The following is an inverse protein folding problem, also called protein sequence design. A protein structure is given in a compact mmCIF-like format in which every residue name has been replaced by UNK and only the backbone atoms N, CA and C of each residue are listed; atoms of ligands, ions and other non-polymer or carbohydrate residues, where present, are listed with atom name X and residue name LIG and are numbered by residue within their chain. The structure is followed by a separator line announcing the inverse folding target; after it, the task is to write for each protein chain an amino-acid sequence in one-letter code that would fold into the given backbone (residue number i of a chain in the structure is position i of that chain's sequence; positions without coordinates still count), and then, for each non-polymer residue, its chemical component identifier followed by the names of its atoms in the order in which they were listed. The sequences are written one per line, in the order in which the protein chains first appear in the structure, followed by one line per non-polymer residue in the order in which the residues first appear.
data_IF_707794405899
#
_entry.id   IF_707794405899
#
_cell.length_a   1.000
_cell.length_b   1.000
_cell.length_c   1.000
_cell.angle_alpha   90.00
_cell.angle_beta   90.00
_cell.angle_gamma   90.00
#
_symmetry.space_group_name_H-M   'P 1'
#
loop_
_entity.id
_entity.type
_entity.pdbx_description
1 polymer ?
#
# COMPACT_ATOMS: atom_id res chain seq x y z
N UNK A 1 -46.62 -11.18 28.95
CA UNK A 1 -45.91 -12.14 28.11
C UNK A 1 -45.93 -11.73 26.58
N UNK A 2 -47.17 -10.62 25.95
CA UNK A 2 -46.86 -10.10 24.88
C UNK A 2 -46.26 -9.29 24.53
N UNK A 3 -46.19 -8.63 25.56
CA UNK A 3 -45.15 -6.63 25.75
C UNK A 3 -43.69 -7.64 25.43
N UNK A 4 -43.39 -8.43 26.56
CA UNK A 4 -42.19 -9.13 26.04
C UNK A 4 -41.93 -9.31 24.74
N UNK A 5 -42.62 -10.19 24.40
CA UNK A 5 -42.79 -10.59 22.56
C UNK A 5 -42.46 -9.66 21.60
N UNK A 6 -42.77 -8.23 22.28
CA UNK A 6 -43.20 -7.21 20.65
C UNK A 6 -41.64 -6.76 21.09
N UNK A 7 -41.42 -6.40 22.60
CA UNK A 7 -39.90 -5.61 22.60
C UNK A 7 -39.14 -6.25 21.95
N UNK A 8 -38.89 -7.73 22.51
CA UNK A 8 -37.83 -8.90 21.84
C UNK A 8 -37.62 -8.62 20.03
N UNK A 9 -38.65 -8.77 19.90
CA UNK A 9 -38.68 -8.38 18.10
C UNK A 9 -38.10 -7.03 17.49
N UNK A 10 -38.93 -6.15 18.43
CA UNK A 10 -38.32 -4.58 17.97
C UNK A 10 -37.13 -4.57 18.05
N UNK A 11 -36.45 -4.78 19.16
CA UNK A 11 -35.00 -5.33 19.25
C UNK A 11 -34.36 -6.10 18.35
N UNK A 12 -34.77 -7.20 17.71
CA UNK A 12 -34.42 -7.99 17.29
C UNK A 12 -34.25 -7.24 15.61
N UNK A 13 -35.40 -6.48 15.19
CA UNK A 13 -35.15 -5.83 13.57
C UNK A 13 -34.28 -4.58 13.81
N UNK A 14 -33.89 -3.97 14.97
CA UNK A 14 -33.15 -3.11 15.36
C UNK A 14 -31.77 -3.28 15.72
N UNK A 15 -31.74 -4.37 15.85
CA UNK A 15 -29.92 -5.26 15.84
C UNK A 15 -29.92 -5.65 14.02
N UNK A 16 -30.65 -5.34 13.63
CA UNK A 16 -30.83 -6.26 12.04
C UNK A 16 -30.55 -5.04 10.99
N UNK A 17 -31.20 -4.15 11.80
CA UNK A 17 -31.06 -2.74 10.84
C UNK A 17 -29.74 -2.38 11.51
N UNK A 18 -29.04 -1.96 12.61
CA UNK A 18 -27.71 -2.10 12.52
C UNK A 18 -27.07 -2.51 12.00
N UNK A 19 -26.88 -3.93 11.93
CA UNK A 19 -26.01 -4.97 11.55
C UNK A 19 -25.72 -4.79 9.84
N UNK A 20 -26.88 -3.88 9.32
CA UNK A 20 -26.87 -3.82 8.09
C UNK A 20 -26.08 -2.71 7.35
N UNK A 21 -26.11 -1.98 8.55
CA UNK A 21 -24.98 -0.57 8.32
C UNK A 21 -23.69 -1.11 8.47
N UNK A 22 -23.43 -1.93 9.32
CA UNK A 22 -21.74 -1.92 9.52
C UNK A 22 -21.40 -2.67 8.20
N UNK A 23 -20.21 -2.31 7.68
CA UNK A 23 -18.92 -2.91 6.76
C UNK A 23 -18.68 -4.20 7.19
N UNK A 24 -18.62 -4.67 6.45
CA UNK A 24 -17.13 -6.26 7.01
C UNK A 24 -15.82 -6.39 6.89
N UNK A 25 -15.36 -5.79 7.22
CA UNK A 25 -13.53 -6.01 6.90
C UNK A 25 -13.40 -7.97 6.86
N UNK A 26 -12.54 -8.37 5.50
CA UNK A 26 -12.10 -9.36 5.83
C UNK A 26 -10.72 -10.08 6.90
N UNK A 27 -10.15 -8.55 6.62
CA UNK A 27 -8.85 -8.83 7.89
C UNK A 27 -8.82 -7.19 8.49
N UNK A 28 -8.84 -6.66 9.36
CA UNK A 28 -8.83 -5.77 10.50
C UNK A 28 -7.07 -5.26 10.08
N UNK A 29 -6.96 -4.27 9.81
CA UNK A 29 -5.70 -3.54 9.14
C UNK A 29 -5.30 -3.17 10.65
N UNK A 30 -4.11 -3.75 10.82
CA UNK A 30 -3.31 -3.73 12.22
C UNK A 30 -2.34 -2.25 11.72
N UNK A 31 -2.27 -1.46 12.70
CA UNK A 31 -1.66 -0.38 12.76
C UNK A 31 -0.46 -0.97 13.26
N UNK A 32 0.89 -1.22 12.35
CA UNK A 32 2.32 -1.73 12.74
C UNK A 32 3.42 -0.65 12.76
N UNK A 33 2.71 0.47 13.14
CA UNK A 33 3.76 1.76 13.14
C UNK A 33 4.96 1.80 12.17
N UNK A 34 5.28 1.36 11.39
CA UNK A 34 6.03 1.38 10.24
C UNK A 34 5.54 1.55 8.81
N UNK A 35 6.25 1.65 7.84
CA UNK A 35 6.09 1.72 6.57
C UNK A 35 6.92 1.00 5.67
N UNK A 36 5.88 0.37 4.49
CA UNK A 36 7.18 0.46 3.05
C UNK A 36 6.05 1.20 2.09
N UNK A 37 7.60 1.44 1.64
CA UNK A 37 7.20 2.08 0.41
C UNK A 37 7.93 1.74 -0.60
N UNK A 38 7.08 1.26 -1.69
CA UNK A 38 7.19 0.42 -3.05
C UNK A 38 7.46 1.52 -4.31
N UNK A 39 8.54 2.16 -4.92
CA UNK A 39 8.97 2.77 -5.67
C UNK A 39 8.53 2.20 -7.05
N UNK A 40 7.48 2.60 -7.98
CA UNK A 40 7.47 1.66 -9.21
C UNK A 40 8.53 2.35 -10.31
N UNK A 41 9.16 1.75 -10.73
CA UNK A 41 10.29 1.58 -11.71
C UNK A 41 9.53 1.00 -13.00
N UNK A 42 10.37 1.71 -14.27
CA UNK A 42 9.59 0.87 -15.45
C UNK A 42 10.80 -0.23 -15.05
N UNK A 43 10.31 -1.05 -15.95
CA UNK A 43 10.18 -2.75 -16.34
C UNK A 43 12.34 -2.60 -17.32
N UNK A 44 12.51 -3.01 -16.56
CA UNK A 44 14.13 -3.15 -17.61
C UNK A 44 14.89 -2.06 -16.79
N UNK A 45 15.02 -1.22 -15.72
CA UNK A 45 15.40 -0.21 -15.14
C UNK A 45 16.54 -1.05 -14.38
N UNK A 46 18.08 -0.17 -14.45
CA UNK A 46 19.32 -1.20 -14.06
C UNK A 46 19.37 -0.83 -12.89
N UNK A 47 19.93 -2.13 -12.12
CA UNK A 47 19.98 -1.98 -10.61
C UNK A 47 20.94 -0.94 -10.35
N UNK A 48 21.60 0.44 -10.97
CA UNK A 48 22.43 0.85 -10.80
C UNK A 48 21.43 2.45 -10.64
N UNK A 49 20.65 2.21 -11.71
CA UNK A 49 19.14 3.60 -11.34
C UNK A 49 18.51 3.25 -10.55
N UNK A 50 18.38 2.17 -10.49
CA UNK A 50 17.22 1.61 -8.70
C UNK A 50 18.19 1.79 -7.75
N UNK A 51 18.87 1.79 -7.31
CA UNK A 51 20.17 2.00 -6.65
C UNK A 51 19.85 3.62 -5.87
N UNK A 52 20.31 4.76 -7.27
CA UNK A 52 20.43 5.88 -7.35
C UNK A 52 19.16 6.36 -6.84
N UNK A 53 18.13 6.10 -7.51
CA UNK A 53 16.83 6.30 -7.06
C UNK A 53 16.20 5.78 -5.80
N UNK A 54 16.40 4.97 -5.18
CA UNK A 54 16.62 4.98 -4.10
C UNK A 54 16.97 5.44 -3.28
N UNK A 55 18.08 5.55 -2.94
CA UNK A 55 19.29 6.42 -2.21
C UNK A 55 18.56 7.88 -2.35
N UNK A 56 17.99 8.30 -3.64
CA UNK A 56 17.27 9.80 -3.71
C UNK A 56 16.56 9.84 -2.54
N UNK A 57 15.61 8.88 -2.76
CA UNK A 57 14.16 9.04 -1.65
C UNK A 57 14.47 8.96 -0.21
N UNK A 58 14.99 7.76 0.09
CA UNK A 58 15.80 7.60 1.47
C UNK A 58 15.70 9.07 2.07
N UNK A 59 16.91 9.99 1.37
CA UNK A 59 17.95 11.30 1.57
C UNK A 59 16.48 12.09 1.70
N UNK A 60 14.70 11.95 0.80
CA UNK A 60 14.10 13.08 0.90
C UNK A 60 13.62 12.83 2.05
N UNK A 61 13.21 11.30 2.57
CA UNK A 61 12.30 11.04 3.52
C UNK A 61 13.43 11.73 4.86
N UNK A 62 14.20 10.89 5.01
CA UNK A 62 15.33 11.72 6.44
C UNK A 62 15.46 12.90 6.60
N UNK A 63 15.23 13.36 5.64
CA UNK A 63 15.80 15.48 5.78
C UNK A 63 14.31 16.08 6.02
N UNK A 64 13.50 15.79 5.58
CA UNK A 64 12.20 16.23 5.61
C UNK A 64 11.09 16.40 6.40
N UNK A 65 11.63 15.09 7.20
CA UNK A 65 10.57 14.29 8.26
C UNK A 65 11.18 14.04 9.34
N UNK A 66 10.70 14.54 10.65
CA UNK A 66 11.36 14.53 11.83
C UNK A 66 10.56 13.12 12.70
N UNK A 67 9.61 12.92 12.02
CA UNK A 67 8.76 11.46 12.65
C UNK A 67 9.62 9.91 12.13
N UNK A 68 10.40 10.29 11.01
CA UNK A 68 11.09 9.46 10.89
C UNK A 68 12.44 8.37 11.51
N UNK A 69 12.86 7.68 12.13
CA UNK A 69 13.75 6.85 12.92
C UNK A 69 14.98 6.48 12.48
N UNK A 70 14.23 5.95 11.23
CA UNK A 70 15.71 5.18 10.52
C UNK A 70 14.60 4.63 8.94
N UNK A 71 15.17 4.35 7.95
CA UNK A 71 15.02 4.04 6.98
C UNK A 71 16.09 3.00 6.36
N UNK A 72 15.37 1.72 5.50
CA UNK A 72 16.81 0.57 5.23
C UNK A 72 15.81 0.64 4.16
N UNK A 73 16.45 0.32 3.02
CA UNK A 73 15.65 -0.63 1.55
C UNK A 73 16.58 -1.92 1.21
N UNK A 74 15.61 -2.66 0.48
CA UNK A 74 15.69 -3.66 0.14
C UNK A 74 15.55 -3.63 -1.26
N UNK A 75 16.71 -4.01 -2.07
CA UNK A 75 16.73 -3.51 -3.97
C UNK A 75 16.84 -5.11 -4.28
N UNK A 76 16.06 -5.37 -5.23
CA UNK A 76 16.15 -6.61 -5.88
C UNK A 76 16.35 -7.65 -5.19
N UNK A 77 16.90 -9.39 -5.75
CA UNK A 77 16.33 -10.52 -5.19
C UNK A 77 17.78 -10.72 -4.43
N UNK A 78 17.71 -11.24 -3.35
CA UNK A 78 18.56 -11.70 -2.56
C UNK A 78 19.33 -13.36 -3.19
N UNK A 79 20.90 -13.28 -2.82
CA UNK A 79 21.18 -14.79 -3.20
C UNK A 79 20.12 -15.76 -2.94
N UNK A 80 19.69 -16.19 -2.19
CA UNK A 80 18.56 -17.33 -1.80
C UNK A 80 17.74 -16.17 -1.76
N UNK A 81 16.68 -15.86 -2.89
CA UNK A 81 15.30 -15.39 -2.90
C UNK A 81 14.44 -16.00 -1.88
N UNK A 82 13.85 -15.23 -0.96
CA UNK A 82 12.50 -16.13 -0.45
C UNK A 82 11.25 -15.05 -1.11
N UNK A 83 11.86 -14.31 -2.08
CA UNK A 83 11.07 -13.19 -2.30
C UNK A 83 11.86 -12.45 -3.80
N UNK A 84 10.89 -12.90 -4.88
CA UNK A 84 11.44 -13.26 -5.95
C UNK A 84 11.20 -11.24 -6.54
N UNK A 85 12.48 -10.56 -6.41
CA UNK A 85 12.12 -9.14 -6.73
C UNK A 85 12.99 -9.22 -8.26
N UNK A 86 12.45 -8.02 -9.39
CA UNK A 86 12.96 -7.82 -9.93
C UNK A 86 14.36 -6.20 -9.59
N UNK A 87 15.15 -6.44 -10.80
CA UNK A 87 16.57 -5.67 -10.18
C UNK A 87 15.45 -3.88 -10.63
N UNK A 88 14.52 -3.65 -10.72
CA UNK A 88 13.87 -1.92 -10.78
C UNK A 88 12.96 -2.45 -9.48
N UNK A 89 12.43 -3.57 -8.89
CA UNK A 89 12.24 -3.07 -7.59
C UNK A 89 12.79 -2.81 -6.16
N UNK A 90 11.81 -2.60 -5.17
CA UNK A 90 12.68 -1.73 -4.36
C UNK A 90 11.64 -1.49 -3.23
N UNK A 91 11.98 -2.28 -1.89
CA UNK A 91 11.50 -1.93 -0.68
C UNK A 91 11.84 -1.18 0.16
N UNK A 92 11.27 0.15 0.93
CA UNK A 92 11.72 0.88 1.46
C UNK A 92 11.45 1.17 2.57
N UNK A 93 11.81 0.20 3.66
CA UNK A 93 11.36 0.39 4.85
C UNK A 93 11.33 1.64 5.59
N UNK A 94 10.21 2.32 6.22
CA UNK A 94 10.37 3.38 6.45
C UNK A 94 10.15 3.37 8.14
N UNK A 95 11.06 3.51 9.67
CA UNK A 95 10.79 2.84 10.97
C UNK A 95 10.29 4.02 11.51
N UNK A 96 8.93 4.67 12.23
CA UNK A 96 8.73 5.36 12.42
C UNK A 96 8.88 5.79 14.18
N UNK A 97 9.28 7.18 14.04
CA UNK A 97 9.16 7.03 16.03
C UNK A 97 7.70 6.76 16.40
N UNK A 98 7.68 7.07 17.52
CA UNK A 98 6.33 6.98 18.67
C UNK A 98 5.65 7.83 18.31
N UNK A 99 4.01 8.01 17.71
CA UNK A 99 3.29 9.33 17.77
C UNK A 99 3.13 10.62 18.14
N UNK A 100 3.37 10.08 19.77
CA UNK A 100 3.54 11.44 20.55
C UNK A 100 4.60 12.39 20.34
N UNK A 101 5.66 12.14 19.36
CA UNK A 101 6.93 12.94 18.98
C UNK A 101 6.73 13.24 17.49
N UNK A 102 5.38 13.29 17.03
CA UNK A 102 4.92 13.76 15.64
C UNK A 102 5.27 15.32 15.44
N UNK A 103 5.47 15.85 14.57
CA UNK A 103 5.61 17.35 14.42
C UNK A 103 4.21 17.74 13.54
N UNK A 104 4.75 17.09 12.49
CA UNK A 104 4.25 17.30 10.82
C UNK A 104 2.78 16.28 10.15
N UNK A 105 2.46 15.48 11.48
CA UNK A 105 1.28 15.02 11.07
C UNK A 105 0.29 14.43 11.81
N UNK A 106 -0.80 14.61 11.85
CA UNK A 106 -1.42 13.86 13.14
C UNK A 106 -1.82 12.61 12.62
N UNK A 107 -1.74 12.14 11.46
CA UNK A 107 -2.43 10.70 11.16
C UNK A 107 -1.08 10.12 10.21
N UNK A 108 -1.22 8.78 10.21
CA UNK A 108 0.03 8.24 9.49
C UNK A 108 -0.34 8.15 8.19
N UNK A 109 -1.70 8.26 7.68
CA UNK A 109 -2.25 8.62 6.37
C UNK A 109 -1.70 10.12 5.68
N UNK A 110 -1.89 10.91 7.00
CA UNK A 110 -1.76 12.41 6.49
C UNK A 110 -0.16 12.35 6.12
N UNK A 111 0.72 11.59 7.15
CA UNK A 111 2.15 11.51 6.88
C UNK A 111 2.60 10.80 5.76
N UNK A 112 1.66 9.77 5.21
CA UNK A 112 2.28 8.81 4.06
C UNK A 112 1.82 9.55 2.55
N UNK A 113 1.07 10.53 2.75
CA UNK A 113 0.54 11.49 1.93
C UNK A 113 1.70 12.95 1.40
N UNK A 114 1.97 13.36 2.61
CA UNK A 114 3.16 14.22 2.53
C UNK A 114 4.66 13.50 2.18
N UNK A 115 4.73 12.29 3.04
CA UNK A 115 6.17 11.89 2.13
C UNK A 115 5.89 11.77 0.31
N UNK A 116 4.75 11.23 -0.17
CA UNK A 116 4.29 11.33 -1.48
C UNK A 116 4.33 12.45 -1.96
N UNK A 117 4.01 13.27 -1.51
CA UNK A 117 4.00 14.78 -2.21
C UNK A 117 5.38 15.04 -2.22
N UNK A 118 6.31 14.83 -1.50
CA UNK A 118 7.57 15.21 -1.05
C UNK A 118 8.56 14.22 -2.01
N UNK A 119 8.60 13.16 -2.65
CA UNK A 119 8.85 12.76 -3.49
C UNK A 119 8.83 12.80 -4.88
N UNK A 120 7.36 12.77 -4.85
CA UNK A 120 6.69 13.53 -6.42
C UNK A 120 7.32 14.95 -6.82
N UNK A 121 7.69 15.89 -6.07
CA UNK A 121 7.99 16.81 -5.89
C UNK A 121 9.54 16.99 -6.37
N UNK A 122 10.32 15.88 -5.93
CA UNK A 122 11.62 15.62 -6.51
C UNK A 122 12.09 14.73 -7.36
N UNK A 123 11.05 14.05 -7.69
CA UNK A 123 11.35 12.80 -8.77
C UNK A 123 9.90 12.77 -9.55
N UNK A 124 9.77 14.05 -10.61
CA UNK A 124 8.29 13.47 -11.67
C UNK A 124 8.12 12.43 -11.96
N UNK A 125 6.71 12.27 -12.15
CA UNK A 125 6.33 10.85 -13.14
C UNK A 125 6.86 9.93 -12.26
N UNK A 126 6.86 9.41 -11.17
CA UNK A 126 7.16 8.51 -9.98
C UNK A 126 5.92 8.34 -9.45
N UNK A 127 5.70 7.05 -9.55
CA UNK A 127 4.25 6.27 -8.52
C UNK A 127 4.90 5.60 -7.55
N UNK A 128 4.55 6.08 -5.88
CA UNK A 128 5.03 5.06 -4.93
C UNK A 128 3.90 4.71 -4.22
N UNK A 129 3.73 3.53 -3.93
CA UNK A 129 2.26 2.81 -3.05
C UNK A 129 3.20 2.58 -1.79
N UNK A 130 2.76 2.72 -0.60
CA UNK A 130 2.89 2.56 0.69
C UNK A 130 2.08 1.55 1.12
N UNK A 131 2.43 0.52 2.13
CA UNK A 131 2.30 -0.42 2.58
C UNK A 131 2.84 -0.76 4.17
N UNK A 132 2.38 -1.65 4.77
CA UNK A 132 2.88 -1.74 6.16
C UNK A 132 3.55 -3.24 5.88
N UNK A 133 4.67 -3.42 6.66
CA UNK A 133 5.55 -4.76 6.49
C UNK A 133 4.62 -6.40 6.59
N UNK A 134 3.68 -5.71 7.43
CA UNK A 134 2.85 -7.51 7.59
C UNK A 134 1.91 -8.03 6.67
N UNK A 135 1.11 -5.97 6.31
CA UNK A 135 0.71 -6.27 5.03
C UNK A 135 1.01 -6.64 4.02
N UNK A 136 1.88 -5.80 3.94
CA UNK A 136 2.27 -6.06 2.33
C UNK A 136 2.89 -7.72 1.89
N UNK A 137 3.62 -8.16 3.32
CA UNK A 137 3.69 -10.06 3.27
C UNK A 137 1.68 -10.73 2.96
N UNK A 138 1.31 -10.50 3.77
CA UNK A 138 0.03 -10.73 3.65
C UNK A 138 -0.55 -10.87 1.94
N UNK A 139 -0.51 -9.50 1.75
CA UNK A 139 -1.30 -9.37 0.03
C UNK A 139 -0.41 -9.86 -1.01
N UNK A 140 0.68 -10.42 -0.99
CA UNK A 140 1.90 -11.23 -1.77
C UNK A 140 1.13 -12.64 -1.81
N UNK A 141 0.93 -13.22 -0.35
CA UNK A 141 0.87 -14.46 0.10
C UNK A 141 -0.97 -14.80 -0.55
N UNK A 142 -1.80 -14.27 -0.14
CA UNK A 142 -3.19 -14.48 -0.80
C UNK A 142 -3.62 -13.94 -1.97
N UNK A 143 -3.11 -12.51 -2.39
CA UNK A 143 -3.71 -12.42 -3.86
C UNK A 143 -2.78 -12.36 -5.39
N UNK A 144 -1.20 -12.94 -4.45
CA UNK A 144 0.19 -12.82 -5.51
C UNK A 144 -0.05 -11.59 -5.90
N UNK A 145 -0.03 -10.34 -5.54
CA UNK A 145 0.05 -8.70 -5.82
C UNK A 145 0.47 -7.85 -4.23
N UNK A 146 1.17 -7.14 -4.43
CA UNK A 146 1.19 -6.41 -3.98
C UNK A 146 0.13 -5.07 -3.24
N UNK A 147 -0.77 -5.03 -4.41
CA UNK A 147 -2.00 -3.98 -4.10
C UNK A 147 -2.98 -4.85 -3.50
N UNK A 148 -4.08 -3.98 -2.54
CA UNK A 148 -4.96 -4.32 -2.26
C UNK A 148 -6.22 -4.78 -3.61
N UNK A 149 -6.10 -4.27 -5.08
CA UNK A 149 -6.77 -4.79 -5.52
C UNK A 149 -6.22 -5.21 -6.69
N UNK A 150 -6.56 -6.12 -7.33
CA UNK A 150 -5.47 -6.43 -8.18
C UNK A 150 -6.58 -7.32 -9.77
N UNK A 151 -6.47 -6.41 -10.81
CA UNK A 151 -7.40 -7.02 -11.98
C UNK A 151 -6.76 -7.92 -12.97
N UNK A 152 -6.77 -9.22 -13.16
CA UNK A 152 -5.62 -10.10 -13.46
C UNK A 152 -6.57 -10.42 -15.24
N UNK A 153 -5.96 -10.28 -16.49
CA UNK A 153 -6.21 -9.97 -17.64
C UNK A 153 -5.02 -11.53 -17.92
N UNK A 154 -5.76 -12.46 -18.64
CA UNK A 154 -5.65 -13.82 -19.31
C UNK A 154 -5.58 -13.54 -20.61
N UNK A 155 -4.33 -14.10 -21.10
CA UNK A 155 -4.60 -14.43 -22.69
C UNK A 155 -3.69 -14.96 -23.24
N UNK A 156 -3.35 -15.44 -24.75
CA UNK A 156 -1.80 -16.29 -25.28
C UNK A 156 -1.29 -15.25 -25.75
N UNK A 157 -1.94 -14.09 -26.25
CA UNK A 157 -1.32 -12.94 -27.20
C UNK A 157 -1.09 -12.06 -26.46
N UNK A 158 -0.05 -11.64 -26.06
CA UNK A 158 0.55 -10.28 -24.94
C UNK A 158 0.40 -8.99 -25.48
N UNK A 159 0.28 -8.91 -26.86
CA UNK A 159 -0.16 -7.25 -27.31
C UNK A 159 -1.54 -7.45 -26.88
N UNK A 160 -2.39 -7.77 -27.42
CA UNK A 160 -3.77 -7.87 -26.92
C UNK A 160 -3.97 -8.02 -25.79
N UNK A 161 -3.51 -8.40 -24.58
CA UNK A 161 -3.16 -8.61 -23.05
C UNK A 161 -2.59 -7.28 -22.94
N UNK A 162 -2.00 -6.47 -23.30
CA UNK A 162 -1.37 -5.11 -23.13
C UNK A 162 -2.49 -4.02 -23.75
N UNK A 163 -3.30 -4.32 -24.29
CA UNK A 163 -4.27 -3.56 -25.24
C UNK A 163 -5.29 -3.50 -24.15
N UNK A 164 -5.77 -4.31 -23.69
CA UNK A 164 -6.61 -4.91 -22.81
C UNK A 164 -6.67 -4.03 -21.37
N UNK A 165 -5.04 -4.42 -21.27
CA UNK A 165 -5.01 -3.73 -19.84
C UNK A 165 -4.77 -2.37 -20.01
N UNK A 166 -4.79 -1.57 -20.84
CA UNK A 166 -4.79 -0.17 -21.12
C UNK A 166 -6.35 0.02 -21.01
N UNK A 167 -6.79 -0.37 -21.61
CA UNK A 167 -8.66 -0.35 -21.73
C UNK A 167 -9.16 -0.47 -20.67
N UNK A 168 -8.86 -1.06 -19.67
CA UNK A 168 -9.21 -1.51 -18.18
C UNK A 168 -8.66 -0.11 -17.76
N UNK A 169 -7.32 0.03 -17.75
CA UNK A 169 -6.76 1.14 -17.22
C UNK A 169 -7.70 2.62 -17.38
N UNK A 170 -8.01 3.13 -18.55
CA UNK A 170 -9.47 3.84 -18.93
C UNK A 170 -10.13 4.11 -18.07
N UNK A 171 -10.67 2.65 -18.21
CA UNK A 171 -12.51 2.55 -17.70
C UNK A 171 -12.10 2.96 -16.09
N UNK A 172 -10.86 2.49 -15.49
CA UNK A 172 -11.59 2.68 -13.79
C UNK A 172 -10.81 3.47 -13.31
N UNK A 173 -10.07 4.97 -14.36
CA UNK A 173 -9.35 5.96 -14.25
C UNK A 173 -10.72 7.06 -13.56
N UNK A 174 -11.48 6.84 -13.34
CA UNK A 174 -12.54 7.80 -12.98
C UNK A 174 -13.67 7.14 -12.08
N UNK A 175 -13.18 5.68 -11.74
CA UNK A 175 -13.89 5.18 -10.15
C UNK A 175 -13.17 5.51 -8.95
#
# INVERSE_FOLDING_TARGET
TKKVLYGSLALLVFAIALFSTMGAEFIPTLDEGDFVIQPVLKTGTSLSKTIATTTKIEKIILKNFPEVDQVVSRIGAAEVPTDPMSMEESDIIVKLKPKSEWVSASSKDELADKIKAAIIAQIPNMEVEFTQPIEMRFNELVSGTRSDVAIKVFGEDLNVLAQKGHEIEKAIKNV
#
